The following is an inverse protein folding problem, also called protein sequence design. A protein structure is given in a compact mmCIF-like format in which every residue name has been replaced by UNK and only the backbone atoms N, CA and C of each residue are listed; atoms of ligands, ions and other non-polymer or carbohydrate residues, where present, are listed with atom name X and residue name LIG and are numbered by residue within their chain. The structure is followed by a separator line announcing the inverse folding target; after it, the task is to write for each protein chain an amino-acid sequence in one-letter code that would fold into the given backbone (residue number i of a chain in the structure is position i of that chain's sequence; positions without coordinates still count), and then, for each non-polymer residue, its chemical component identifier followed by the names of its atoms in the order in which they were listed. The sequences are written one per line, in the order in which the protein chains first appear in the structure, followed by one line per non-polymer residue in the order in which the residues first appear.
data_IF_648104985755
#
_entry.id   IF_648104985755
#
_cell.length_a   1.000
_cell.length_b   1.000
_cell.length_c   1.000
_cell.angle_alpha   90.00
_cell.angle_beta   90.00
_cell.angle_gamma   90.00
#
_symmetry.space_group_name_H-M   'P 1'
#
loop_
_entity.id
_entity.type
_entity.pdbx_description
1 polymer ?
#
# COMPACT_ATOMS: atom_id res chain seq x y z
N UNK A 1 10.45 -28.76 7.42
CA UNK A 1 9.16 -30.05 6.88
C UNK A 1 8.47 -30.12 7.66
N UNK A 2 8.62 -30.08 9.23
CA UNK A 2 7.52 -30.29 10.51
C UNK A 2 7.58 -29.05 10.81
N UNK A 3 7.95 -27.67 10.28
CA UNK A 3 7.55 -26.48 10.92
C UNK A 3 6.27 -25.32 9.71
N UNK A 4 6.93 -25.93 8.00
CA UNK A 4 5.17 -26.24 7.03
C UNK A 4 4.41 -26.82 6.92
N UNK A 5 4.21 -28.18 7.71
CA UNK A 5 2.99 -28.74 7.77
C UNK A 5 1.88 -27.63 8.86
N UNK A 6 3.02 -26.75 10.01
CA UNK A 6 1.79 -26.26 11.04
C UNK A 6 1.76 -24.68 10.07
N UNK A 7 2.38 -24.00 9.56
CA UNK A 7 2.06 -22.87 8.81
C UNK A 7 0.59 -23.21 7.80
N UNK A 8 0.93 -24.30 7.11
CA UNK A 8 -0.48 -24.42 6.05
C UNK A 8 -1.71 -24.72 7.24
N UNK A 9 -1.27 -25.80 7.98
CA UNK A 9 -2.75 -25.85 8.73
C UNK A 9 -3.32 -25.02 9.19
N UNK A 10 -2.59 -23.62 10.05
CA UNK A 10 -2.72 -22.33 10.35
C UNK A 10 -3.52 -21.35 9.21
N UNK A 11 -3.39 -21.79 8.40
CA UNK A 11 -3.78 -20.96 6.97
C UNK A 11 -5.03 -21.60 6.63
N UNK A 12 -5.07 -22.96 6.81
CA UNK A 12 -6.21 -23.58 6.67
C UNK A 12 -7.45 -23.11 7.75
N UNK A 13 -7.19 -23.35 8.55
CA UNK A 13 -7.86 -23.07 10.04
C UNK A 13 -8.40 -21.40 10.39
N UNK A 14 -7.76 -20.62 9.32
CA UNK A 14 -8.38 -18.77 9.84
C UNK A 14 -9.06 -18.70 8.96
N UNK A 15 -10.53 -18.13 9.53
CA UNK A 15 -11.91 -17.73 8.41
C UNK A 15 -11.62 -16.76 7.44
N UNK A 16 -12.06 -17.42 5.87
CA UNK A 16 -11.55 -16.43 4.79
C UNK A 16 -11.92 -15.01 5.01
N UNK A 17 -12.80 -14.45 5.84
CA UNK A 17 -12.79 -13.07 6.45
C UNK A 17 -11.66 -12.39 7.22
N UNK A 18 -10.95 -13.32 7.90
CA UNK A 18 -9.50 -12.94 8.43
C UNK A 18 -8.25 -12.79 8.29
N UNK A 19 -8.23 -13.83 6.34
CA UNK A 19 -7.24 -13.98 5.59
C UNK A 19 -7.36 -12.73 4.90
N UNK A 20 -8.78 -12.05 4.22
CA UNK A 20 -8.79 -10.59 4.03
C UNK A 20 -8.26 -9.55 4.44
N UNK A 21 -8.36 -9.52 5.97
CA UNK A 21 -7.33 -8.16 6.47
C UNK A 21 -6.26 -8.81 6.50
N UNK A 22 -5.91 -9.59 6.98
CA UNK A 22 -4.09 -10.10 7.12
C UNK A 22 -3.74 -9.97 5.64
N UNK A 23 -3.96 -10.22 4.42
CA UNK A 23 -3.50 -10.45 3.53
C UNK A 23 -3.63 -8.65 3.00
N UNK A 24 -4.31 -7.78 3.01
CA UNK A 24 -5.03 -6.21 3.27
C UNK A 24 -3.62 -5.76 3.92
N UNK A 25 -3.12 -6.19 5.11
CA UNK A 25 -2.26 -5.69 5.76
C UNK A 25 -0.75 -5.63 5.49
N UNK A 26 -0.73 -6.92 5.23
CA UNK A 26 0.87 -7.29 4.18
C UNK A 26 1.10 -6.65 2.91
N UNK A 27 -0.45 -6.21 2.21
CA UNK A 27 -0.11 -5.69 1.12
C UNK A 27 0.36 -4.13 1.38
N UNK A 28 -0.29 -3.51 2.41
CA UNK A 28 -0.82 -2.09 3.05
C UNK A 28 0.60 -1.61 3.27
N UNK A 29 1.54 -2.78 3.99
CA UNK A 29 3.08 -2.62 4.83
C UNK A 29 3.73 -2.62 3.73
N UNK A 30 3.73 -3.61 2.67
CA UNK A 30 4.61 -3.61 1.36
C UNK A 30 4.62 -2.38 0.84
N UNK A 31 3.65 -1.81 0.69
CA UNK A 31 3.26 -0.55 -0.16
C UNK A 31 3.67 0.72 1.03
N UNK A 32 3.41 0.85 1.89
CA UNK A 32 4.08 1.26 2.76
C UNK A 32 5.30 2.06 2.66
N UNK A 33 6.79 -0.04 2.68
CA UNK A 33 7.87 0.64 2.57
C UNK A 33 8.39 1.07 1.13
N UNK A 34 8.12 1.06 0.28
CA UNK A 34 7.89 0.99 -1.40
C UNK A 34 7.81 2.88 -1.24
N UNK A 35 6.15 3.63 -0.41
CA UNK A 35 6.37 5.06 -0.46
C UNK A 35 7.42 5.43 0.54
N UNK A 36 8.26 4.51 1.43
CA UNK A 36 9.08 5.04 2.16
C UNK A 36 10.18 5.52 1.46
N UNK A 37 10.63 4.34 0.43
CA UNK A 37 11.83 4.25 -0.23
C UNK A 37 11.78 5.13 -1.27
N UNK A 38 10.50 5.55 -1.57
CA UNK A 38 10.84 6.64 -2.78
C UNK A 38 10.53 8.00 -1.89
N UNK A 39 10.55 8.29 -0.58
CA UNK A 39 10.90 9.62 0.22
C UNK A 39 12.02 9.48 0.34
N UNK A 40 12.70 8.31 0.44
CA UNK A 40 14.05 8.22 0.90
C UNK A 40 15.13 8.36 -0.40
N UNK A 41 14.80 8.11 -1.24
CA UNK A 41 15.50 8.15 -2.84
C UNK A 41 14.71 9.89 -3.40
N UNK A 42 13.97 10.63 -3.15
CA UNK A 42 13.64 12.02 -2.93
C UNK A 42 14.57 12.75 -2.23
N UNK A 43 14.32 12.44 -1.07
CA UNK A 43 15.06 13.47 -0.09
C UNK A 43 16.49 13.47 -0.15
N UNK A 44 17.10 12.49 0.02
CA UNK A 44 18.56 12.26 -0.52
C UNK A 44 19.46 12.06 -1.78
N UNK A 45 18.58 11.66 -2.59
CA UNK A 45 19.37 11.52 -3.97
C UNK A 45 19.27 12.43 -4.80
N UNK A 46 17.87 13.25 -4.89
CA UNK A 46 17.38 13.98 -6.24
C UNK A 46 16.53 13.55 -7.33
N UNK A 47 17.46 12.31 -7.58
CA UNK A 47 17.39 11.70 -8.41
C UNK A 47 16.14 10.88 -8.93
N UNK A 48 15.40 10.97 -9.71
CA UNK A 48 13.84 10.50 -9.69
C UNK A 48 13.79 9.31 -10.70
N UNK A 49 14.90 9.04 -11.21
CA UNK A 49 15.45 7.72 -11.63
C UNK A 49 15.31 6.45 -11.09
N UNK A 50 15.75 6.71 -9.75
CA UNK A 50 15.77 5.82 -8.97
C UNK A 50 14.22 5.39 -8.05
N UNK A 51 13.12 5.98 -8.56
CA UNK A 51 11.77 6.22 -8.26
C UNK A 51 11.16 5.32 -8.73
N UNK A 52 10.52 4.33 -8.26
CA UNK A 52 9.47 3.40 -8.22
C UNK A 52 8.34 3.88 -9.20
N UNK A 53 8.70 4.97 -10.15
CA UNK A 53 7.82 5.40 -10.99
C UNK A 53 8.06 4.25 -12.20
N UNK A 54 8.65 3.75 -12.49
CA UNK A 54 8.73 2.84 -13.78
C UNK A 54 8.09 1.76 -13.47
N UNK A 55 6.95 1.32 -11.93
CA UNK A 55 6.34 0.52 -11.92
C UNK A 55 5.37 0.73 -11.28
N UNK A 56 5.13 2.23 -11.46
CA UNK A 56 3.76 2.84 -10.54
C UNK A 56 2.78 2.63 -10.71
N UNK A 57 2.14 2.06 -12.07
CA UNK A 57 0.48 1.40 -12.63
C UNK A 57 0.51 -0.12 -11.76
N UNK A 58 2.03 -0.80 -11.55
CA UNK A 58 1.59 -2.05 -11.25
C UNK A 58 1.67 -2.11 -9.18
N UNK A 59 2.34 -0.69 -8.84
CA UNK A 59 2.19 -0.33 -8.05
C UNK A 59 0.41 0.17 -7.21
N UNK A 60 -0.02 0.97 -7.84
CA UNK A 60 -1.44 1.22 -7.91
C UNK A 60 -2.46 0.18 -8.17
N UNK A 61 -2.22 -0.81 -9.08
CA UNK A 61 -3.29 -1.92 -8.93
C UNK A 61 -2.87 -3.09 -7.54
N UNK A 62 -1.46 -2.94 -6.86
CA UNK A 62 -1.50 -3.70 -5.78
C UNK A 62 -2.37 -2.46 -4.58
N UNK A 63 -2.20 -1.25 -4.96
CA UNK A 63 -3.10 -0.33 -3.96
C UNK A 63 -4.44 -0.98 -4.19
N UNK A 64 -5.01 -0.91 -5.10
CA UNK A 64 -6.36 -0.86 -5.75
C UNK A 64 -6.92 -2.43 -4.59
N UNK A 65 -5.80 -3.18 -4.47
CA UNK A 65 -6.47 -5.11 -4.70
C UNK A 65 -6.24 -4.70 -2.44
N UNK A 66 -5.50 -4.36 -2.58
CA UNK A 66 -4.87 -4.04 -0.67
C UNK A 66 -6.07 -3.24 -0.24
N UNK A 67 -6.45 -2.41 -1.06
CA UNK A 67 -7.80 -1.74 -0.84
C UNK A 67 -8.82 -2.32 -0.35
N UNK A 68 -9.19 -3.09 -1.60
CA UNK A 68 -10.57 -3.34 -2.05
C UNK A 68 -10.40 -4.56 -0.88
N UNK A 69 -9.51 -5.60 -0.88
CA UNK A 69 -9.84 -6.28 0.72
C UNK A 69 -9.80 -6.03 1.97
N UNK A 70 -9.18 -5.03 1.94
CA UNK A 70 -9.86 -4.21 3.80
C UNK A 70 -10.75 -3.86 3.64
N UNK A 71 -11.13 -2.96 2.53
CA UNK A 71 -13.06 -2.92 2.45
C UNK A 71 -13.95 -4.31 2.73
N UNK A 72 -13.78 -5.43 1.82
CA UNK A 72 -14.57 -6.40 2.20
C UNK A 72 -14.30 -7.18 3.56
N UNK A 73 -12.77 -6.84 4.13
CA UNK A 73 -12.67 -7.50 5.36
C UNK A 73 -13.96 -6.64 6.65
N UNK A 74 -13.84 -5.22 6.28
CA UNK A 74 -14.45 -4.75 7.38
C UNK A 74 -15.99 -4.93 7.00
N UNK A 75 -16.69 -5.09 5.73
CA UNK A 75 -18.06 -5.01 5.22
C UNK A 75 -18.59 -6.28 5.81
N UNK A 76 -17.24 -7.58 5.93
CA UNK A 76 -17.69 -9.10 6.66
C UNK A 76 -18.18 -8.81 7.83
N UNK A 77 -17.27 -8.31 8.68
CA UNK A 77 -16.79 -8.29 10.00
C UNK A 77 -18.14 -7.55 10.53
N UNK A 78 -18.45 -6.17 10.30
CA UNK A 78 -19.59 -5.21 10.27
C UNK A 78 -21.28 -5.80 10.37
N UNK A 79 -21.40 -6.82 8.96
CA UNK A 79 -22.28 -7.52 9.00
C UNK A 79 -22.93 -8.68 9.49
N UNK A 80 -21.55 -9.68 9.96
CA UNK A 80 -21.80 -10.39 10.77
C UNK A 80 -22.26 -10.13 12.70
N UNK A 81 -22.47 -8.85 12.75
CA UNK A 81 -22.83 -8.33 14.23
C UNK A 81 -21.57 -9.01 15.04
N UNK A 82 -20.45 -8.67 14.62
CA UNK A 82 -19.42 -9.30 15.64
C UNK A 82 -18.93 -8.08 16.56
N UNK A 83 -19.14 -8.10 17.64
CA UNK A 83 -18.56 -6.90 18.42
C UNK A 83 -17.35 -5.33 17.78
N UNK A 84 -17.76 -4.20 18.03
CA UNK A 84 -16.91 -3.27 17.88
C UNK A 84 -15.07 -3.57 17.46
N UNK A 85 -15.21 -3.97 19.05
CA UNK A 85 -13.81 -4.77 19.29
C UNK A 85 -12.48 -5.66 18.23
N UNK A 86 -13.56 -6.29 17.38
CA UNK A 86 -12.83 -7.07 16.15
C UNK A 86 -12.74 -6.04 15.14
N UNK A 87 -13.97 -4.95 14.95
CA UNK A 87 -13.63 -4.68 13.80
C UNK A 87 -12.56 -3.38 13.81
N UNK A 88 -12.08 -2.94 15.13
CA UNK A 88 -10.99 -1.86 15.30
C UNK A 88 -9.80 -2.60 14.28
N UNK A 89 -9.17 -3.63 13.98
CA UNK A 89 -7.88 -3.87 13.63
C UNK A 89 -8.05 -3.90 11.69
N UNK A 90 -9.62 -4.33 11.21
CA UNK A 90 -10.04 -3.81 10.13
C UNK A 90 -10.25 -2.74 9.67
N UNK A 91 -10.50 -1.94 10.58
CA UNK A 91 -10.50 -0.07 10.25
C UNK A 91 -9.38 0.31 10.20
N UNK A 92 -8.19 0.08 11.21
CA UNK A 92 -6.80 0.03 10.84
C UNK A 92 -6.30 0.00 9.93
N UNK A 93 -6.73 -1.17 9.46
CA UNK A 93 -6.14 -1.83 7.60
C UNK A 93 -6.60 -0.72 6.42
N UNK A 94 -7.69 -0.55 7.25
CA UNK A 94 -8.69 0.05 5.61
C UNK A 94 -7.96 1.41 5.81
N UNK A 95 -7.80 2.24 7.15
CA UNK A 95 -7.40 3.74 7.17
C UNK A 95 -5.33 3.97 6.61
N UNK A 96 -4.76 2.92 7.22
CA UNK A 96 -3.75 2.47 7.45
C UNK A 96 -3.14 2.51 5.37
N UNK A 97 -4.14 1.57 5.04
CA UNK A 97 -4.07 1.68 2.83
C UNK A 97 -4.42 3.32 2.31
N UNK A 98 -5.48 3.75 3.28
CA UNK A 98 -6.31 5.08 2.62
C UNK A 98 -4.76 6.29 2.86
N UNK A 99 -4.46 5.93 4.15
CA UNK A 99 -3.26 6.90 4.32
C UNK A 99 -2.37 7.11 3.10
N UNK A 100 -1.21 5.88 3.09
CA UNK A 100 -0.33 5.31 2.24
C UNK A 100 -1.11 5.67 0.49
N UNK A 101 -2.00 5.76 0.49
CA UNK A 101 -2.49 5.59 -0.97
C UNK A 101 -2.52 7.24 -1.20
N UNK A 102 -2.94 7.98 -0.51
CA UNK A 102 -2.58 9.72 -0.26
C UNK A 102 -1.34 10.28 -0.14
N UNK A 103 -0.17 9.57 0.50
CA UNK A 103 1.21 9.85 0.50
C UNK A 103 1.40 9.60 -0.93
N UNK A 104 1.34 8.31 -1.19
CA UNK A 104 1.65 8.31 -2.50
C UNK A 104 1.10 9.52 -3.65
N UNK A 105 0.37 9.75 -3.90
CA UNK A 105 -0.41 10.67 -4.60
C UNK A 105 0.12 11.79 -4.74
N UNK A 106 0.71 11.91 -2.96
CA UNK A 106 1.25 13.72 -2.75
C UNK A 106 2.62 13.44 -3.63
N UNK A 107 3.42 12.26 -3.27
CA UNK A 107 4.51 12.11 -4.16
C UNK A 107 4.81 12.21 -5.44
N UNK A 108 3.68 11.71 -5.79
CA UNK A 108 3.37 11.25 -7.65
C UNK A 108 3.28 13.00 -7.76
N UNK A 109 2.65 14.16 -7.22
CA UNK A 109 2.24 14.90 -7.81
C UNK A 109 3.75 16.04 -7.82
N UNK A 110 4.20 15.69 -6.25
CA UNK A 110 5.48 16.35 -6.40
C UNK A 110 6.61 16.14 -7.69
N UNK A 111 6.61 14.88 -7.81
CA UNK A 111 7.36 14.52 -8.89
C UNK A 111 6.81 14.91 -10.33
N UNK A 112 5.24 15.06 -10.29
CA UNK A 112 5.22 15.41 -11.83
C UNK A 112 5.55 17.08 -11.80
N UNK A 113 5.39 17.91 -10.97
CA UNK A 113 5.74 19.18 -10.70
C UNK A 113 7.67 19.54 -10.41
N UNK A 114 8.62 18.44 -10.10
CA UNK A 114 9.82 18.38 -10.30
C UNK A 114 10.16 18.39 -11.68
N UNK A 115 9.76 17.22 -12.43
CA UNK A 115 9.97 16.86 -13.88
C UNK A 115 9.71 17.95 -14.77
N UNK A 116 8.52 18.74 -14.95
CA UNK A 116 7.88 19.73 -15.75
C UNK A 116 9.08 21.09 -15.13
N UNK A 117 9.72 21.60 -14.38
CA UNK A 117 10.72 22.13 -13.92
C UNK A 117 11.99 22.12 -14.72
N UNK A 118 12.23 20.86 -14.57
CA UNK A 118 13.41 19.64 -14.95
C UNK A 118 13.48 20.00 -16.84
N UNK A 119 12.63 19.59 -17.34
CA UNK A 119 12.15 20.22 -18.64
C UNK A 119 12.39 21.33 -19.26
N UNK A 120 11.49 21.99 -18.37
CA UNK A 120 11.78 23.68 -18.65
C UNK A 120 12.99 23.99 -18.50
N UNK A 121 13.86 23.46 -17.84
CA UNK A 121 14.97 24.39 -17.29
C UNK A 121 15.77 23.62 -18.98
N UNK A 122 15.77 22.49 -19.15
CA UNK A 122 16.33 22.08 -20.57
C UNK A 122 15.96 22.99 -21.92
N UNK A 123 14.86 22.94 -22.03
CA UNK A 123 14.40 23.95 -23.14
C UNK A 123 14.66 25.38 -22.86
N UNK A 124 14.91 25.76 -21.61
CA UNK A 124 15.09 27.05 -21.66
C UNK A 124 16.75 27.42 -21.76
N UNK A 125 17.47 26.64 -22.47
CA UNK A 125 19.08 26.64 -22.64
C UNK A 125 19.53 27.76 -23.08
N UNK A 126 20.61 28.68 -22.74
CA UNK A 126 21.92 27.85 -21.84
C UNK A 126 22.13 26.37 -21.75
#
# INVERSE_FOLDING_TARGET
MERDCRLLSWIAKTSKKELYVYVSLVLGFGLFVVVLWDLIAYAFSERTELSTQNVTDAVLVVHLISFFLGILGFVYSTQAGKFYKRAKLELYAVALNFLVCVLRFTLEISFIGYRREEYRNLDSGK
#
